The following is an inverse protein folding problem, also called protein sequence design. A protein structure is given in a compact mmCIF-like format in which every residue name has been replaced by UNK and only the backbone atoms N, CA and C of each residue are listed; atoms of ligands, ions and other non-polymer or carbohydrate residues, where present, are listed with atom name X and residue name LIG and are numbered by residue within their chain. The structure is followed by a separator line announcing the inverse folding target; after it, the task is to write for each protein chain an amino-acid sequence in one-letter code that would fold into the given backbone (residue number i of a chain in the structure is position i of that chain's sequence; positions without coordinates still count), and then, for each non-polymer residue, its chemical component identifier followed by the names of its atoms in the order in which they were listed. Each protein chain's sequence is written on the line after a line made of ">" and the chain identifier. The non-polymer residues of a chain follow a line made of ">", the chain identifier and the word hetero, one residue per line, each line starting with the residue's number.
data_IF_091949364841
#
_entry.id   IF_091949364841
#
_cell.length_a   1.000
_cell.length_b   1.000
_cell.length_c   1.000
_cell.angle_alpha   90.00
_cell.angle_beta   90.00
_cell.angle_gamma   90.00
#
_symmetry.space_group_name_H-M   'P 1'
#
loop_
_entity.id
_entity.type
_entity.pdbx_description
1 polymer ?
#
# COMPACT_ATOMS: atom_id res chain seq x y z
N UNK A 1 -11.07 -14.09 8.09
CA UNK A 1 -9.47 -13.37 7.35
C UNK A 1 -8.91 -14.41 6.26
N UNK A 2 -9.43 -15.45 6.36
CA UNK A 2 -8.69 -16.60 4.86
C UNK A 2 -9.57 -16.18 3.57
N UNK A 3 -10.61 -16.31 3.95
CA UNK A 3 -11.93 -15.42 2.76
C UNK A 3 -10.73 -13.95 1.97
N UNK A 4 -10.64 -13.10 2.94
CA UNK A 4 -9.80 -11.81 2.22
C UNK A 4 -8.85 -12.14 1.39
N UNK A 5 -7.66 -13.05 1.98
CA UNK A 5 -6.79 -13.42 1.42
C UNK A 5 -6.90 -14.46 0.20
N UNK A 6 -7.63 -15.04 -0.11
CA UNK A 6 -8.24 -15.67 -1.37
C UNK A 6 -8.78 -15.04 -2.14
N UNK A 7 -9.73 -13.45 -1.99
CA UNK A 7 -9.95 -12.52 -2.74
C UNK A 7 -8.44 -12.16 -3.25
N UNK A 8 -7.95 -11.33 -2.56
CA UNK A 8 -6.41 -10.94 -2.58
C UNK A 8 -5.67 -11.54 -4.07
N UNK A 9 -5.32 -12.76 -3.64
CA UNK A 9 -4.67 -14.18 -4.36
C UNK A 9 -5.75 -13.75 -5.79
N UNK A 10 -6.69 -14.56 -5.91
CA UNK A 10 -7.68 -14.39 -7.19
C UNK A 10 -7.95 -13.17 -7.50
N UNK A 11 -7.65 -11.82 -7.31
CA UNK A 11 -7.49 -10.45 -7.77
C UNK A 11 -6.54 -10.27 -8.74
N UNK A 12 -5.17 -10.82 -8.14
CA UNK A 12 -3.90 -10.49 -8.30
C UNK A 12 -3.46 -11.85 -9.66
N UNK A 13 -4.53 -12.76 -10.11
CA UNK A 13 -4.58 -14.07 -10.86
C UNK A 13 -3.23 -14.69 -10.50
N UNK A 14 -2.74 -15.42 -8.84
CA UNK A 14 -1.91 -15.62 -8.26
C UNK A 14 -2.44 -16.79 -7.36
N UNK A 15 -2.89 -17.61 -6.93
CA UNK A 15 -2.92 -18.92 -6.02
C UNK A 15 -2.02 -19.60 -5.32
N UNK A 16 -2.27 -19.58 -4.27
CA UNK A 16 -0.54 -20.49 -3.88
C UNK A 16 -0.68 -21.75 -4.35
N UNK A 17 -0.07 -22.32 -4.38
CA UNK A 17 0.38 -23.52 -4.84
C UNK A 17 0.08 -24.76 -3.77
N UNK A 18 -0.56 -24.64 -2.75
CA UNK A 18 -0.58 -25.43 -2.04
C UNK A 18 -2.25 -25.42 -2.16
N UNK A 19 -3.02 -25.03 -2.82
CA UNK A 19 -4.51 -24.74 -3.28
C UNK A 19 -4.75 -26.58 -3.78
N UNK A 20 -3.59 -26.97 -4.95
CA UNK A 20 -3.71 -28.00 -5.87
C UNK A 20 -3.62 -29.25 -4.92
N UNK A 21 -3.48 -29.36 -3.14
CA UNK A 21 -4.23 -30.71 -2.81
C UNK A 21 -4.98 -30.22 -1.73
N UNK A 22 -6.42 -30.54 -1.91
CA UNK A 22 -7.81 -30.48 -1.25
C UNK A 22 -7.28 -30.76 0.04
N UNK A 23 -6.63 -32.09 0.34
CA UNK A 23 -6.20 -32.20 1.68
C UNK A 23 -5.59 -31.32 2.81
N UNK A 24 -4.83 -30.19 2.47
CA UNK A 24 -3.95 -29.40 2.95
C UNK A 24 -4.48 -28.03 3.40
N UNK A 25 -4.77 -27.96 5.10
CA UNK A 25 -5.55 -26.53 5.56
C UNK A 25 -4.58 -25.16 5.16
N UNK A 26 -4.91 -24.40 4.21
CA UNK A 26 -4.43 -23.10 3.88
C UNK A 26 -3.54 -22.10 4.99
N UNK A 27 -2.55 -22.16 5.62
CA UNK A 27 -2.26 -21.05 6.25
C UNK A 27 -1.81 -19.67 5.65
N UNK A 28 -2.15 -18.85 6.73
CA UNK A 28 -1.91 -17.54 6.12
C UNK A 28 -0.24 -17.19 5.42
N UNK A 29 1.19 -17.80 6.26
CA UNK A 29 2.19 -18.46 5.78
C UNK A 29 2.24 -18.75 4.16
N UNK A 30 1.07 -19.24 3.78
CA UNK A 30 1.38 -19.77 2.36
C UNK A 30 0.60 -18.77 1.07
N UNK A 31 -0.13 -18.18 1.44
CA UNK A 31 -0.80 -16.56 1.06
C UNK A 31 0.07 -15.39 0.80
N UNK A 32 0.87 -15.70 2.33
CA UNK A 32 2.27 -14.58 2.30
C UNK A 32 3.29 -14.31 1.37
N UNK A 33 3.81 -16.01 1.21
CA UNK A 33 4.70 -16.19 0.79
C UNK A 33 4.43 -15.74 -0.80
N UNK A 34 3.51 -16.21 -1.20
CA UNK A 34 2.54 -16.50 -2.90
C UNK A 34 2.21 -15.41 -2.98
N UNK A 35 1.77 -14.18 -2.36
CA UNK A 35 1.99 -12.32 -2.59
C UNK A 35 3.17 -11.97 -2.46
N UNK A 36 4.14 -12.63 -1.96
CA UNK A 36 5.40 -11.97 -2.39
C UNK A 36 6.14 -12.22 -3.41
N UNK A 37 6.08 -13.47 -3.91
CA UNK A 37 6.61 -14.34 -5.00
C UNK A 37 6.07 -13.53 -6.00
N UNK A 38 4.64 -13.53 -5.98
CA UNK A 38 4.01 -12.49 -7.24
C UNK A 38 4.35 -11.46 -7.39
N UNK A 39 4.61 -10.32 -6.39
CA UNK A 39 5.23 -8.89 -6.03
C UNK A 39 6.73 -9.15 -6.79
N UNK A 40 7.54 -9.83 -6.31
CA UNK A 40 8.90 -9.86 -7.08
C UNK A 40 8.90 -9.91 -8.52
N UNK A 41 8.38 -10.92 -9.41
CA UNK A 41 7.75 -10.94 -10.47
C UNK A 41 7.32 -9.50 -11.02
N UNK A 42 6.72 -9.59 -10.39
CA UNK A 42 6.53 -7.60 -11.21
C UNK A 42 7.69 -6.62 -12.36
N UNK A 43 7.32 -6.46 -12.90
CA UNK A 43 8.71 -5.99 -13.63
C UNK A 43 8.20 -4.47 -13.54
N UNK A 44 8.91 -3.67 -12.73
CA UNK A 44 8.66 -1.84 -11.80
C UNK A 44 10.18 -1.71 -12.38
N UNK A 45 9.69 -0.14 -13.40
CA UNK A 45 11.24 0.50 -13.43
C UNK A 45 11.68 1.17 -11.97
N UNK A 46 12.80 1.07 -11.88
CA UNK A 46 13.78 0.95 -11.23
C UNK A 46 13.92 2.35 -11.40
N UNK A 47 13.35 3.52 -11.17
CA UNK A 47 14.42 4.47 -11.09
C UNK A 47 15.40 4.90 -10.07
N UNK A 48 16.71 4.72 -10.78
CA UNK A 48 17.78 4.08 -9.90
C UNK A 48 18.64 5.47 -9.00
N UNK A 49 17.54 5.72 -8.40
CA UNK A 49 18.28 7.09 -7.59
C UNK A 49 18.04 6.69 -5.69
N UNK A 50 17.01 6.18 -5.66
CA UNK A 50 16.82 5.76 -4.05
C UNK A 50 17.74 5.06 -3.77
N UNK A 51 18.56 4.53 -2.47
CA UNK A 51 19.04 3.45 -1.81
C UNK A 51 18.09 3.23 -0.83
N UNK A 52 16.82 2.69 -1.49
CA UNK A 52 15.70 2.45 -0.22
C UNK A 52 15.82 0.62 -0.21
N UNK A 53 14.82 0.66 0.66
CA UNK A 53 15.44 -0.85 1.25
C UNK A 53 14.33 -1.56 0.72
N UNK A 54 13.22 -1.58 0.21
CA UNK A 54 13.10 -2.75 -0.72
C UNK A 54 13.56 -2.91 -2.48
N UNK A 55 13.66 -4.39 -2.63
CA UNK A 55 14.24 -4.37 -3.70
C UNK A 55 13.03 -4.66 -5.41
N UNK A 56 12.17 -3.75 -4.61
CA UNK A 56 11.13 -3.70 -6.06
C UNK A 56 10.70 -2.24 -5.67
N UNK A 57 10.23 -1.36 -6.91
CA UNK A 57 10.34 -0.02 -6.79
C UNK A 57 9.63 0.67 -5.93
N UNK A 58 9.76 2.08 -6.11
CA UNK A 58 8.93 2.86 -5.06
C UNK A 58 7.47 3.34 -6.02
N UNK A 59 6.30 2.96 -5.49
CA UNK A 59 5.39 3.30 -6.31
C UNK A 59 4.91 4.97 -6.28
N UNK A 60 5.44 5.77 -4.99
CA UNK A 60 5.52 7.05 -4.44
C UNK A 60 6.45 7.76 -4.33
N UNK A 61 7.34 8.42 -5.46
CA UNK A 61 8.86 9.14 -5.63
C UNK A 61 8.49 10.22 -4.35
N UNK A 62 9.54 10.91 -3.54
CA UNK A 62 9.77 11.99 -2.92
C UNK A 62 8.90 13.30 -3.28
N UNK A 63 9.26 13.35 -5.01
CA UNK A 63 8.35 14.59 -5.70
C UNK A 63 6.79 14.31 -5.30
N UNK A 64 6.53 12.41 -5.99
CA UNK A 64 4.79 12.77 -5.71
C UNK A 64 4.68 13.14 -3.68
N UNK A 65 5.05 12.27 -3.24
CA UNK A 65 5.10 12.69 -1.55
C UNK A 65 4.57 14.86 -1.47
N UNK A 66 5.83 15.09 -1.67
CA UNK A 66 5.34 16.59 -1.80
C UNK A 66 4.59 17.29 -2.52
N UNK A 67 3.87 16.49 -3.26
CA UNK A 67 2.52 17.12 -4.65
C UNK A 67 1.48 16.89 -3.63
N UNK A 68 1.31 15.81 -3.08
CA UNK A 68 0.42 15.53 -1.71
C UNK A 68 0.24 15.90 -0.63
N UNK A 69 1.23 16.58 -0.57
CA UNK A 69 1.61 17.14 1.02
C UNK A 69 0.92 18.60 0.51
N UNK A 70 1.30 19.23 -1.01
CA UNK A 70 0.80 20.92 -1.11
C UNK A 70 -0.87 20.23 -1.64
N UNK A 71 -1.18 19.18 -1.74
CA UNK A 71 -2.61 18.71 -2.13
C UNK A 71 -3.94 18.55 -0.75
N UNK A 72 -3.24 18.25 0.11
CA UNK A 72 -3.72 18.20 1.69
C UNK A 72 -3.59 19.14 2.04
N UNK A 73 -2.89 20.34 1.96
CA UNK A 73 -2.63 21.71 2.28
C UNK A 73 -3.98 22.54 1.64
N UNK A 74 -3.94 22.29 0.54
CA UNK A 74 -5.66 23.38 0.08
C UNK A 74 -6.49 22.33 0.15
N UNK A 75 -6.73 20.98 0.58
CA UNK A 75 -8.04 20.34 0.49
C UNK A 75 -8.49 20.75 1.65
N UNK A 76 -9.93 21.11 1.51
CA UNK A 76 -11.14 21.30 2.52
C UNK A 76 -11.83 20.28 3.18
N UNK A 77 -11.12 19.99 4.58
CA UNK A 77 -11.16 18.98 5.47
C UNK A 77 -12.63 19.29 6.31
N UNK A 78 -13.84 18.83 6.05
CA UNK A 78 -14.71 18.94 6.53
C UNK A 78 -14.54 18.54 8.56
N UNK A 79 -15.04 19.35 9.11
CA UNK A 79 -14.58 19.05 10.72
C UNK A 79 -15.15 17.49 11.34
N UNK A 80 -15.59 17.29 11.03
CA UNK A 80 -16.49 15.79 11.17
C UNK A 80 -15.42 14.64 10.71
N UNK A 81 -14.33 15.09 9.64
CA UNK A 81 -13.29 14.07 8.97
C UNK A 81 -12.09 14.28 9.84
N UNK A 82 -11.49 12.69 10.35
CA UNK A 82 -9.83 12.72 10.87
C UNK A 82 -8.76 13.85 9.85
N UNK A 83 -8.21 14.78 10.80
CA UNK A 83 -7.38 15.42 10.14
C UNK A 83 -5.98 14.19 9.70
N UNK A 84 -5.81 14.71 8.49
CA UNK A 84 -4.12 13.88 7.70
C UNK A 84 -3.32 14.97 8.10
N UNK A 85 -2.32 14.60 8.69
CA UNK A 85 -0.76 15.31 9.15
C UNK A 85 -0.19 15.66 7.47
N UNK A 86 0.32 16.62 7.53
CA UNK A 86 0.46 17.57 6.37
C UNK A 86 2.01 17.06 5.67
N UNK A 87 2.97 16.35 7.01
CA UNK A 87 4.16 16.04 6.31
C UNK A 87 4.33 14.47 6.42
N UNK A 88 3.25 13.86 6.15
CA UNK A 88 3.28 12.64 5.80
C UNK A 88 4.65 11.24 5.41
N UNK A 89 4.74 10.73 6.35
CA UNK A 89 6.57 10.24 6.13
C UNK A 89 7.50 10.96 6.55
N UNK A 90 7.64 11.71 6.96
CA UNK A 90 8.37 12.63 7.25
C UNK A 90 9.07 11.49 8.82
N UNK A 91 10.72 11.91 9.09
CA UNK A 91 10.88 11.03 10.45
C UNK A 91 10.01 12.14 11.56
N UNK A 92 9.90 13.08 11.23
CA UNK A 92 9.09 14.22 12.42
C UNK A 92 8.10 13.88 12.97
N UNK A 93 6.88 13.43 11.97
CA UNK A 93 5.68 13.12 12.18
C UNK A 93 5.22 11.26 13.09
N UNK A 94 6.22 10.62 13.20
CA UNK A 94 6.23 9.57 13.52
C UNK A 94 5.45 8.98 12.73
N UNK A 95 4.74 7.83 13.41
CA UNK A 95 3.89 6.55 12.97
C UNK A 95 2.14 7.15 12.61
N UNK A 96 1.53 7.31 11.43
CA UNK A 96 0.20 7.74 11.47
C UNK A 96 -0.77 6.35 12.09
N UNK A 97 -1.80 7.16 12.78
CA UNK A 97 -2.77 5.78 13.26
C UNK A 97 -3.72 5.82 12.34
N UNK A 98 -4.87 4.38 12.96
CA UNK A 98 -5.48 3.65 12.00
C UNK A 98 -6.07 4.49 11.14
N UNK A 99 -7.12 5.49 12.16
CA UNK A 99 -8.15 6.49 11.22
C UNK A 99 -7.52 7.17 10.22
N UNK A 100 -6.42 8.09 10.73
CA UNK A 100 -5.67 9.07 9.58
C UNK A 100 -5.34 7.97 8.44
N UNK A 101 -4.55 6.64 8.69
CA UNK A 101 -4.61 5.83 7.42
C UNK A 101 -5.48 5.83 5.98
N UNK A 102 -7.07 5.25 7.41
CA UNK A 102 -8.27 5.37 6.43
C UNK A 102 -8.23 6.79 5.60
N UNK A 103 -8.54 7.57 6.61
CA UNK A 103 -8.87 8.96 5.77
C UNK A 103 -7.98 9.32 4.28
N UNK A 104 -6.49 9.12 4.92
CA UNK A 104 -4.91 9.50 3.92
C UNK A 104 -6.08 8.35 2.44
N UNK A 105 -6.07 7.35 3.19
CA UNK A 105 -6.48 6.25 1.63
C UNK A 105 -7.58 6.41 1.00
N UNK A 106 -8.45 6.83 1.17
CA UNK A 106 -9.83 6.79 1.17
C UNK A 106 -10.93 8.16 0.25
N UNK A 107 -10.09 9.09 0.55
CA UNK A 107 -9.90 10.82 0.90
C UNK A 107 -9.05 11.39 -0.51
N UNK A 108 -7.83 11.58 0.67
CA UNK A 108 -6.41 12.39 0.07
C UNK A 108 -5.67 11.94 -1.26
N UNK A 109 -5.40 10.71 -1.07
CA UNK A 109 -4.67 9.84 -2.04
C UNK A 109 -5.42 9.94 -3.27
N UNK A 110 -6.60 9.63 -3.41
CA UNK A 110 -7.55 9.41 -4.78
C UNK A 110 -8.10 11.67 -5.17
N UNK A 111 -7.76 11.74 -4.52
CA UNK A 111 -7.88 13.53 -4.72
C UNK A 111 -6.38 14.10 -5.13
N UNK A 112 -5.42 13.48 -4.75
CA UNK A 112 -3.79 13.98 -5.26
C UNK A 112 -3.61 13.17 -6.04
N UNK A 113 -4.20 11.67 -6.69
CA UNK A 113 -3.49 11.17 -8.12
C UNK A 113 -4.16 11.04 -8.93
N UNK A 114 -5.24 12.08 -9.28
CA UNK A 114 -5.57 12.66 -10.63
C UNK A 114 -4.55 13.04 -11.30
#
# INVERSE_FOLDING_TARGET
>A
MLKALDFVCSQVGWLPPALSNPNKPLKKKHYATSLLNWRLEQWEQHIGRASSSTQKGHILNLDNIKDIWQDIEIILTPSWMTAVPLNLGSKSHGKLKADQWRTLGTVYLPLSLI
#
